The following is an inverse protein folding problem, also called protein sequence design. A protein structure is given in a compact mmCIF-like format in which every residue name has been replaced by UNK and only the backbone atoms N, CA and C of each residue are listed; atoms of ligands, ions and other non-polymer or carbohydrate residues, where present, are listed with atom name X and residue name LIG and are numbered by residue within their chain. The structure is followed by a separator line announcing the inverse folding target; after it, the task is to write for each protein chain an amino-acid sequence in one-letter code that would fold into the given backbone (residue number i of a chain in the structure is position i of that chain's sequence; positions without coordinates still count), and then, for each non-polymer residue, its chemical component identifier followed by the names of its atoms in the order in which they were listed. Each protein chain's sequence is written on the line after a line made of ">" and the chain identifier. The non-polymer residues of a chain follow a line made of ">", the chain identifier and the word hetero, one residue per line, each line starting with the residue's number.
data_IF_437367766512
#
_entry.id   IF_437367766512
#
_cell.length_a   1.000
_cell.length_b   1.000
_cell.length_c   1.000
_cell.angle_alpha   90.00
_cell.angle_beta   90.00
_cell.angle_gamma   90.00
#
_symmetry.space_group_name_H-M   'P 1'
#
loop_
_entity.id
_entity.type
_entity.pdbx_description
1 polymer ?
#
# COMPACT_ATOMS: atom_id res chain seq x y z
N UNK A 1 -15.28 -75.97 33.25
CA UNK A 1 -13.48 -75.78 33.16
C UNK A 1 -12.87 -75.96 32.03
N UNK A 2 -12.49 -75.06 30.91
CA UNK A 2 -11.74 -74.42 30.98
C UNK A 2 -12.06 -73.14 29.58
N UNK A 3 -11.85 -72.29 29.63
CA UNK A 3 -11.66 -71.11 28.20
C UNK A 3 -10.78 -71.21 27.68
N UNK A 4 -10.90 -70.62 26.18
CA UNK A 4 -9.69 -69.86 25.52
C UNK A 4 -10.28 -69.85 24.39
N UNK A 5 -10.44 -68.45 23.62
CA UNK A 5 -10.44 -67.49 23.64
C UNK A 5 -10.34 -66.48 22.42
N UNK A 6 -11.01 -65.59 21.53
CA UNK A 6 -11.20 -65.33 20.58
C UNK A 6 -9.70 -64.20 19.94
N UNK A 7 -9.61 -64.47 18.68
CA UNK A 7 -8.73 -64.23 18.11
C UNK A 7 -8.95 -62.50 17.51
N UNK A 8 -8.62 -61.64 18.32
CA UNK A 8 -8.96 -60.31 17.65
C UNK A 8 -8.31 -59.61 16.69
N UNK A 9 -8.70 -59.31 15.39
CA UNK A 9 -7.64 -58.59 14.21
C UNK A 9 -7.86 -57.22 14.14
N UNK A 10 -6.33 -57.19 14.50
CA UNK A 10 -5.99 -55.69 14.76
C UNK A 10 -6.00 -55.25 13.69
N UNK A 11 -6.42 -54.14 12.96
CA UNK A 11 -6.65 -53.49 11.81
C UNK A 11 -6.35 -52.22 12.18
N UNK A 12 -5.00 -52.17 11.49
CA UNK A 12 -3.96 -50.40 11.62
C UNK A 12 -4.83 -49.87 10.67
N UNK A 13 -5.74 -48.93 11.06
CA UNK A 13 -5.91 -47.80 10.50
C UNK A 13 -5.15 -46.73 10.43
N UNK A 14 -4.65 -46.47 9.05
CA UNK A 14 -3.71 -45.26 8.86
C UNK A 14 -4.25 -44.07 9.07
N UNK A 15 -4.33 -43.57 10.15
CA UNK A 15 -5.59 -42.00 9.85
C UNK A 15 -4.77 -41.23 9.41
N UNK A 16 -4.16 -40.62 8.12
CA UNK A 16 -3.14 -39.40 7.77
C UNK A 16 -4.11 -38.48 7.69
N UNK A 17 -4.24 -37.73 8.84
CA UNK A 17 -4.84 -36.31 9.25
C UNK A 17 -4.12 -35.82 8.37
N UNK A 18 -4.73 -35.17 7.19
CA UNK A 18 -4.38 -33.78 6.59
C UNK A 18 -4.33 -32.67 7.32
N UNK A 19 -3.47 -32.32 8.14
CA UNK A 19 -2.92 -30.94 8.30
C UNK A 19 -3.02 -29.75 7.08
N UNK A 20 -4.18 -29.18 7.15
CA UNK A 20 -4.35 -28.23 6.38
C UNK A 20 -3.83 -26.91 6.95
N UNK A 21 -2.54 -26.75 6.85
CA UNK A 21 -1.96 -25.49 7.21
C UNK A 21 -2.06 -24.31 6.48
N UNK A 22 -3.11 -23.59 7.08
CA UNK A 22 -3.55 -22.19 6.71
C UNK A 22 -2.26 -21.72 7.22
N UNK A 23 -1.79 -21.12 6.47
CA UNK A 23 -0.78 -20.33 6.81
C UNK A 23 -1.53 -18.65 7.28
N UNK A 24 -0.84 -18.72 8.55
CA UNK A 24 -1.38 -16.90 8.93
C UNK A 24 -1.19 -15.96 7.87
N UNK A 25 -2.04 -15.32 7.68
CA UNK A 25 -2.06 -14.04 6.85
C UNK A 25 -1.49 -13.03 7.54
N UNK A 26 -0.13 -13.02 7.12
CA UNK A 26 0.73 -11.90 8.14
C UNK A 26 0.32 -10.36 7.84
N UNK A 27 -0.67 -9.58 8.14
CA UNK A 27 -1.18 -8.67 7.49
C UNK A 27 -0.36 -7.97 7.55
N UNK A 28 0.23 -6.77 6.86
CA UNK A 28 0.82 -5.68 6.44
C UNK A 28 0.32 -4.27 6.69
N UNK A 29 0.59 -3.58 6.76
CA UNK A 29 -0.35 -2.58 7.25
C UNK A 29 0.50 -0.89 7.66
N UNK A 30 0.66 0.18 7.24
CA UNK A 30 1.51 1.47 6.65
C UNK A 30 0.90 2.28 6.10
N UNK A 31 1.81 3.56 5.70
CA UNK A 31 0.75 4.76 5.58
C UNK A 31 2.08 5.53 5.39
N UNK A 32 2.17 7.05 4.59
CA UNK A 32 3.05 8.14 4.10
C UNK A 32 2.29 9.37 5.29
N UNK A 33 3.33 9.93 5.79
CA UNK A 33 2.80 11.03 6.58
C UNK A 33 4.25 12.08 6.23
N UNK A 34 5.23 11.69 5.01
CA UNK A 34 5.77 13.08 4.85
C UNK A 34 5.86 12.77 3.24
N UNK A 35 5.75 13.29 2.05
CA UNK A 35 4.78 14.36 1.81
C UNK A 35 2.97 13.47 2.62
N UNK A 36 2.23 14.16 3.88
CA UNK A 36 1.01 13.59 3.97
C UNK A 36 0.09 12.73 2.60
N UNK A 37 -0.08 11.57 3.43
CA UNK A 37 -1.34 10.79 2.08
C UNK A 37 -2.72 11.12 2.37
N UNK A 38 -3.11 11.02 1.51
CA UNK A 38 -5.16 11.23 1.66
C UNK A 38 -5.67 10.56 2.80
N UNK A 39 -4.65 9.25 2.91
CA UNK A 39 -5.39 8.28 3.75
C UNK A 39 -5.43 9.22 5.29
N UNK A 40 -4.02 9.10 5.55
CA UNK A 40 -3.90 10.14 6.59
C UNK A 40 -4.20 11.38 6.92
N UNK A 41 -4.24 11.83 6.08
CA UNK A 41 -5.38 13.79 5.99
C UNK A 41 -6.67 13.16 6.64
N UNK A 42 -7.56 11.83 6.15
CA UNK A 42 -9.07 11.42 6.24
C UNK A 42 -8.54 10.98 7.93
N UNK A 43 -7.87 10.27 8.38
CA UNK A 43 -7.45 9.76 9.62
C UNK A 43 -7.16 11.04 10.81
N UNK A 44 -6.54 12.08 10.53
CA UNK A 44 -6.58 13.32 11.02
C UNK A 44 -7.47 14.44 11.47
N UNK A 45 -8.40 13.77 10.65
CA UNK A 45 -9.82 14.63 10.27
C UNK A 45 -9.68 16.11 9.70
N UNK A 46 -8.65 16.08 8.89
CA UNK A 46 -7.81 17.18 8.59
C UNK A 46 -9.36 17.30 6.85
N UNK A 47 -9.35 16.32 6.54
CA UNK A 47 -10.40 16.19 5.71
C UNK A 47 -11.60 14.80 6.10
N UNK A 48 -12.93 15.90 6.00
CA UNK A 48 -13.92 14.58 6.37
C UNK A 48 -14.65 13.99 5.23
N UNK A 49 -15.43 13.34 5.24
CA UNK A 49 -16.53 12.08 4.67
C UNK A 49 -15.35 11.35 3.84
N UNK A 50 -14.34 11.05 4.31
CA UNK A 50 -13.54 9.46 4.01
C UNK A 50 -14.19 8.31 4.38
N UNK A 51 -15.40 7.68 4.83
CA UNK A 51 -15.30 6.44 5.05
C UNK A 51 -14.98 5.95 6.03
N UNK A 52 -14.88 4.79 5.81
CA UNK A 52 -13.88 3.84 6.83
C UNK A 52 -12.45 3.95 7.09
N UNK A 53 -12.04 4.55 5.83
CA UNK A 53 -10.30 4.86 5.92
C UNK A 53 -9.81 5.60 7.32
N UNK A 54 -10.47 6.82 7.43
CA UNK A 54 -10.25 7.74 8.56
C UNK A 54 -10.11 7.00 9.99
N UNK A 55 -10.53 5.72 10.08
CA UNK A 55 -10.35 4.72 11.23
C UNK A 55 -8.64 3.63 11.09
N UNK A 56 -8.09 3.77 9.66
CA UNK A 56 -7.36 2.79 9.64
C UNK A 56 -6.94 2.92 8.46
N UNK A 57 -5.88 4.18 8.56
CA UNK A 57 -5.39 5.05 7.16
C UNK A 57 -3.68 4.08 6.60
N UNK A 58 -3.51 2.91 7.74
CA UNK A 58 -2.62 1.89 7.18
C UNK A 58 -3.21 0.73 6.61
N UNK A 59 -4.18 0.53 6.27
CA UNK A 59 -5.32 -0.57 5.82
C UNK A 59 -4.97 -0.61 3.99
N UNK A 60 -4.37 1.04 3.47
CA UNK A 60 -4.80 0.61 1.87
C UNK A 60 -3.87 -0.55 1.33
N UNK A 61 -4.10 -1.54 0.79
CA UNK A 61 -3.67 -2.92 1.10
C UNK A 61 -4.48 -3.55 -0.54
N UNK A 62 -3.33 -3.25 -1.76
CA UNK A 62 -3.64 -3.82 -2.66
C UNK A 62 -2.85 -4.57 -3.68
N UNK A 63 -3.10 -5.61 -4.23
CA UNK A 63 -2.50 -6.60 -5.07
C UNK A 63 -1.01 -5.55 -6.06
N UNK A 64 0.28 -6.69 -5.57
CA UNK A 64 1.24 -5.85 -6.40
C UNK A 64 1.46 -5.83 -7.69
N UNK A 65 2.51 -5.46 -8.25
CA UNK A 65 3.02 -5.68 -9.45
C UNK A 65 2.98 -3.94 -10.65
N UNK A 66 2.23 -2.86 -9.66
CA UNK A 66 2.12 -1.86 -10.32
C UNK A 66 3.48 -1.00 -10.78
N UNK A 67 2.94 -0.79 -12.13
CA UNK A 67 2.13 -0.20 -12.77
C UNK A 67 1.53 -1.65 -13.85
N UNK A 68 2.10 -2.20 -14.04
CA UNK A 68 1.64 -3.59 -14.98
C UNK A 68 0.87 -4.41 -14.47
N UNK A 69 0.58 -4.46 -12.98
CA UNK A 69 -0.31 -4.83 -12.57
C UNK A 69 -0.84 -4.14 -11.36
N UNK A 70 -1.76 -4.61 -9.96
CA UNK A 70 -2.27 -4.00 -9.01
C UNK A 70 -3.31 -3.05 -9.79
N UNK A 71 -3.59 -2.48 -8.45
CA UNK A 71 -5.26 -1.72 -8.54
C UNK A 71 -5.59 -0.75 -9.98
N UNK A 72 -7.14 -0.91 -10.36
CA UNK A 72 -7.37 -0.53 -11.77
C UNK A 72 -7.46 0.68 -12.02
N UNK A 73 -7.06 1.41 -12.82
CA UNK A 73 -6.92 3.08 -13.20
C UNK A 73 -8.09 3.72 -12.73
N UNK A 74 -8.39 4.54 -11.80
CA UNK A 74 -9.29 5.26 -10.88
C UNK A 74 -9.56 4.71 -9.59
N UNK A 75 -9.14 3.68 -9.40
CA UNK A 75 -8.80 3.27 -8.17
C UNK A 75 -7.91 2.84 -7.24
N UNK A 76 -7.01 3.66 -7.98
CA UNK A 76 -5.12 3.73 -7.47
C UNK A 76 -4.60 3.86 -6.00
N UNK A 77 -5.26 5.06 -5.81
CA UNK A 77 -5.66 5.72 -4.32
C UNK A 77 -6.27 4.86 -3.48
N UNK A 78 -7.16 4.13 -3.59
CA UNK A 78 -7.96 2.95 -2.67
C UNK A 78 -7.49 1.79 -2.48
N UNK A 79 -6.44 1.45 -3.14
CA UNK A 79 -5.63 -0.01 -3.55
C UNK A 79 -6.26 -0.67 -3.90
N UNK A 80 -7.52 -0.10 -4.76
CA UNK A 80 -8.79 -1.06 -5.40
C UNK A 80 -9.98 -1.44 -4.68
N UNK A 81 -9.62 -0.66 -3.61
CA UNK A 81 -11.04 -1.14 -2.00
C UNK A 81 -12.00 -0.28 -2.23
N UNK A 82 -13.42 -1.02 -2.63
CA UNK A 82 -14.34 -0.14 -2.99
C UNK A 82 -14.86 1.11 -1.76
N UNK A 83 -14.52 0.47 -0.61
CA UNK A 83 -15.00 0.89 0.75
C UNK A 83 -13.74 1.81 0.97
N UNK A 84 -13.07 2.17 0.46
CA UNK A 84 -11.77 3.23 0.92
C UNK A 84 -12.03 4.33 -0.93
N UNK A 85 -13.27 4.46 -1.42
CA UNK A 85 -13.40 4.54 -2.78
C UNK A 85 -13.49 6.30 -2.84
N UNK A 86 -13.32 6.92 -1.38
CA UNK A 86 -13.13 8.14 -0.66
C UNK A 86 -11.49 8.86 -1.22
N UNK A 87 -10.59 7.93 -1.49
CA UNK A 87 -9.37 8.59 -1.46
C UNK A 87 -9.06 8.43 -2.65
N UNK A 88 -9.64 7.81 -3.71
CA UNK A 88 -10.06 8.45 -5.47
C UNK A 88 -10.64 9.41 -5.60
N UNK A 89 -11.91 9.84 -4.99
CA UNK A 89 -12.45 10.98 -5.37
C UNK A 89 -11.55 12.49 -5.39
N UNK A 90 -11.38 12.77 -6.36
CA UNK A 90 -10.72 13.78 -6.60
C UNK A 90 -10.56 15.11 -5.99
N UNK A 91 -12.53 15.20 -5.34
CA UNK A 91 -13.13 16.46 -4.78
C UNK A 91 -12.57 17.91 -4.92
N UNK A 92 -13.08 17.59 -6.79
CA UNK A 92 -12.64 18.76 -7.25
C UNK A 92 -11.44 19.06 -7.58
N UNK A 93 -10.28 18.41 -7.41
CA UNK A 93 -8.96 18.69 -7.15
C UNK A 93 -8.64 19.15 -5.79
N UNK A 94 -9.29 19.37 -4.91
CA UNK A 94 -9.13 20.36 -3.63
C UNK A 94 -8.64 19.65 -2.14
N UNK A 95 -8.22 18.23 -2.33
CA UNK A 95 -7.11 18.08 -1.37
C UNK A 95 -6.39 19.32 -0.71
N UNK A 96 -5.88 18.72 0.23
CA UNK A 96 -4.75 19.44 0.82
C UNK A 96 -3.64 18.95 0.70
N UNK A 97 -2.66 20.28 0.29
CA UNK A 97 -1.28 20.17 -0.40
C UNK A 97 -0.55 20.37 0.42
N UNK A 98 0.86 19.39 0.13
CA UNK A 98 2.27 19.34 1.09
C UNK A 98 2.53 20.66 0.08
N UNK A 99 3.13 21.56 0.78
CA UNK A 99 4.54 22.37 -0.36
C UNK A 99 5.35 21.92 -0.39
N UNK A 100 6.33 21.63 -1.58
CA UNK A 100 7.60 21.43 -2.02
C UNK A 100 8.10 21.84 -3.03
N UNK A 101 9.23 22.06 -3.20
CA UNK A 101 10.34 22.34 -4.26
C UNK A 101 10.70 21.31 -5.19
N UNK A 102 10.69 21.77 -6.49
CA UNK A 102 10.93 20.98 -7.69
C UNK A 102 12.78 20.57 -7.27
N UNK A 103 13.34 19.57 -7.43
CA UNK A 103 14.23 19.61 -7.53
C UNK A 103 15.08 19.49 -5.82
N UNK A 104 13.99 19.67 -4.96
CA UNK A 104 15.00 19.81 -3.59
C UNK A 104 14.96 18.45 -3.04
N UNK A 105 15.95 18.19 -2.04
CA UNK A 105 16.14 16.82 -1.18
C UNK A 105 15.17 17.19 -0.70
N UNK A 106 14.78 14.98 -0.48
CA UNK A 106 13.02 15.14 0.75
C UNK A 106 13.02 14.02 0.97
N UNK A 107 12.73 14.07 2.58
CA UNK A 107 12.67 12.91 2.98
C UNK A 107 11.33 12.26 3.67
N UNK A 108 10.94 11.29 2.61
CA UNK A 108 9.59 10.49 2.25
C UNK A 108 9.76 9.59 3.35
N UNK A 109 8.74 9.79 4.27
CA UNK A 109 8.54 9.24 5.41
C UNK A 109 7.00 8.31 5.52
N UNK A 110 7.57 7.25 6.19
CA UNK A 110 6.73 5.56 6.19
C UNK A 110 5.91 5.34 7.75
N UNK A 111 4.93 5.22 8.14
CA UNK A 111 4.56 4.96 9.32
C UNK A 111 3.69 3.02 9.38
N UNK A 112 4.37 2.80 9.97
CA UNK A 112 4.02 1.30 9.64
C UNK A 112 3.07 0.95 11.22
N UNK A 113 1.80 -0.08 11.58
CA UNK A 113 1.80 -0.38 12.41
C UNK A 113 2.05 -1.78 12.61
N UNK A 114 2.26 -2.32 11.16
CA UNK A 114 2.69 -3.66 11.03
C UNK A 114 3.55 -3.78 9.71
N UNK A 115 5.06 -3.44 10.32
CA UNK A 115 6.01 -3.91 9.39
C UNK A 115 6.32 -5.07 8.59
N UNK A 116 6.38 -5.28 7.26
CA UNK A 116 6.64 -6.60 6.63
C UNK A 116 7.85 -7.04 6.24
N UNK A 117 8.44 -8.01 5.93
CA UNK A 117 9.61 -8.25 4.65
C UNK A 117 9.29 -7.40 3.21
N UNK A 118 10.25 -6.56 2.97
CA UNK A 118 9.90 -5.85 1.91
C UNK A 118 10.53 -6.01 0.90
N UNK A 119 9.94 -5.73 -0.35
CA UNK A 119 10.43 -6.07 -2.13
C UNK A 119 11.51 -4.99 -1.95
N UNK A 120 10.41 -3.70 -1.99
CA UNK A 120 10.73 -1.99 -2.55
C UNK A 120 9.57 -0.94 -1.66
N UNK A 121 10.09 -0.36 -1.81
CA UNK A 121 9.41 1.19 -1.92
C UNK A 121 9.46 1.91 -3.54
N UNK A 122 8.39 2.41 -4.23
CA UNK A 122 8.58 3.23 -5.36
C UNK A 122 7.92 4.48 -5.37
N UNK A 123 8.29 5.77 -5.77
CA UNK A 123 7.60 6.78 -6.02
C UNK A 123 7.59 7.00 -7.07
N UNK A 124 6.40 7.69 -7.68
CA UNK A 124 5.54 8.12 -8.63
C UNK A 124 5.19 9.39 -8.51
N UNK A 125 5.28 10.40 -10.10
CA UNK A 125 4.82 11.45 -9.48
C UNK A 125 3.82 11.90 -10.70
N UNK A 126 2.84 12.72 -11.12
CA UNK A 126 2.29 13.13 -11.85
C UNK A 126 2.98 13.62 -13.38
N UNK A 127 3.03 13.58 -14.28
CA UNK A 127 2.97 14.34 -15.23
C UNK A 127 2.50 15.83 -15.43
N UNK A 128 3.62 16.93 -16.68
CA UNK A 128 3.03 18.29 -15.99
C UNK A 128 1.77 18.36 -17.04
N UNK A 129 0.45 19.34 -16.82
CA UNK A 129 -0.48 18.89 -17.71
C UNK A 129 -1.64 18.18 -17.54
N UNK A 130 -1.21 17.39 -15.76
CA UNK A 130 -2.58 16.34 -15.86
C UNK A 130 -3.56 17.13 -15.22
N UNK A 131 -4.58 16.35 -15.19
CA UNK A 131 -6.04 16.88 -14.79
C UNK A 131 -5.87 16.55 -13.09
N UNK A 132 -5.80 17.60 -12.45
CA UNK A 132 -6.38 17.23 -10.01
C UNK A 132 -7.67 17.26 -10.22
N UNK A 133 -8.57 17.35 -11.15
CA UNK A 133 -10.04 16.97 -10.83
C UNK A 133 -10.53 15.44 -11.69
N UNK A 134 -9.59 14.54 -11.78
CA UNK A 134 -9.84 13.93 -12.46
C UNK A 134 -9.03 12.47 -11.27
N UNK A 135 -10.01 11.36 -11.39
CA UNK A 135 -9.59 10.12 -10.65
C UNK A 135 -7.70 9.96 -11.24
N UNK A 136 -6.42 9.32 -10.58
CA UNK A 136 -5.28 9.08 -10.74
C UNK A 136 -5.24 8.00 -11.95
N UNK A 137 -4.94 7.97 -12.99
CA UNK A 137 -4.66 7.01 -13.57
C UNK A 137 -3.35 6.73 -14.06
N UNK A 138 -2.46 5.59 -14.39
CA UNK A 138 -1.60 5.41 -15.30
C UNK A 138 -1.45 6.26 -16.20
N UNK A 139 -2.34 6.67 -17.15
CA UNK A 139 -1.37 7.49 -18.28
C UNK A 139 -1.18 9.31 -17.41
N UNK A 140 -1.79 9.44 -16.18
CA UNK A 140 -1.47 10.70 -15.79
C UNK A 140 0.00 10.63 -14.79
N UNK A 141 0.50 9.61 -14.49
CA UNK A 141 1.75 9.13 -14.21
C UNK A 141 2.84 9.26 -14.78
N UNK A 142 3.72 9.70 -14.57
CA UNK A 142 5.41 9.47 -15.14
C UNK A 142 5.90 7.99 -15.38
N UNK A 143 6.29 7.43 -16.55
CA UNK A 143 6.42 5.70 -16.78
C UNK A 143 6.96 5.65 -15.90
N UNK A 144 7.92 6.09 -14.79
CA UNK A 144 8.98 5.15 -14.00
C UNK A 144 9.00 6.20 -12.66
N UNK A 145 9.06 4.97 -11.43
CA UNK A 145 9.47 6.17 -10.54
C UNK A 145 10.73 6.70 -10.48
N UNK A 146 10.26 8.28 -9.71
CA UNK A 146 11.54 8.75 -9.80
C UNK A 146 12.28 8.49 -8.27
N UNK A 147 12.39 7.63 -7.30
CA UNK A 147 12.80 7.23 -6.38
C UNK A 147 12.06 5.50 -6.46
N UNK A 148 13.14 4.78 -5.97
CA UNK A 148 13.18 3.81 -5.67
C UNK A 148 14.16 3.35 -4.56
N UNK A 149 13.29 2.45 -3.45
CA UNK A 149 14.33 2.07 -2.50
C UNK A 149 14.23 0.52 -2.65
N UNK A 150 15.30 -0.51 -2.70
CA UNK A 150 15.57 -2.17 -2.71
C UNK A 150 15.38 -1.84 -1.52
N UNK A 151 14.59 -3.32 -0.73
CA UNK A 151 14.83 -3.95 0.76
C UNK A 151 15.24 -5.76 0.43
N UNK A 152 15.30 -5.98 -0.41
CA UNK A 152 15.72 -7.54 -0.80
C UNK A 152 15.06 -8.27 0.27
N UNK A 153 13.77 -8.21 0.25
CA UNK A 153 13.25 -8.86 2.06
C UNK A 153 13.62 -8.86 2.88
N UNK A 154 14.17 -7.48 3.33
CA UNK A 154 14.58 -7.31 4.73
C UNK A 154 13.30 -6.45 5.24
N UNK A 155 13.32 -6.32 6.76
CA UNK A 155 12.16 -5.77 7.10
C UNK A 155 12.35 -4.27 7.43
N UNK A 156 11.70 -3.42 7.09
CA UNK A 156 11.88 -1.82 7.69
C UNK A 156 11.96 -1.73 9.02
N UNK A 157 12.11 -0.75 9.54
CA UNK A 157 11.93 0.05 10.92
C UNK A 157 10.56 0.55 10.87
N UNK A 158 10.16 0.93 12.29
CA UNK A 158 8.58 1.05 11.88
C UNK A 158 7.90 2.49 11.90
N UNK A 159 9.17 3.42 11.77
CA UNK A 159 9.04 4.33 10.96
C UNK A 159 10.46 4.95 10.19
N UNK A 160 10.29 4.63 9.07
CA UNK A 160 11.37 4.77 8.18
C UNK A 160 11.51 5.89 7.16
N UNK A 161 12.51 6.77 6.69
CA UNK A 161 12.78 7.92 5.92
C UNK A 161 13.45 7.47 5.26
N UNK A 162 12.94 7.26 3.88
CA UNK A 162 13.82 7.78 2.53
C UNK A 162 14.14 8.45 1.95
N UNK A 163 15.47 8.98 1.95
CA UNK A 163 16.04 10.26 1.35
C UNK A 163 16.00 10.12 -0.21
N UNK A 164 15.97 10.89 -0.81
CA UNK A 164 15.96 11.44 -2.12
C UNK A 164 15.37 12.76 -2.46
N UNK A 165 15.07 12.95 -4.28
CA UNK A 165 14.65 14.45 -4.29
C UNK A 165 13.51 14.45 -5.33
N UNK A 166 12.59 15.49 -4.86
CA UNK A 166 11.41 16.04 -5.59
C UNK A 166 11.71 15.96 -7.04
N UNK A 167 11.38 15.32 -8.13
CA UNK A 167 11.15 15.44 -9.64
C UNK A 167 11.45 17.12 -9.56
N UNK A 168 12.82 17.47 -10.27
CA UNK A 168 12.73 18.58 -10.96
C UNK A 168 11.99 18.92 -12.43
N UNK A 169 11.34 20.01 -12.55
CA UNK A 169 10.75 20.37 -13.56
C UNK A 169 9.08 20.50 -13.81
N UNK A 170 8.69 20.02 -11.94
CA UNK A 170 7.66 19.89 -11.65
C UNK A 170 7.19 21.71 -11.63
N UNK A 171 5.84 21.97 -11.38
CA UNK A 171 5.14 23.09 -11.26
C UNK A 171 4.16 23.02 -10.80
N UNK A 172 3.05 23.65 -9.85
CA UNK A 172 1.28 23.53 -9.74
C UNK A 172 1.47 22.25 -8.71
N UNK A 173 0.08 21.81 -8.80
CA UNK A 173 -0.50 20.84 -8.00
C UNK A 173 0.17 19.66 -8.76
N UNK A 174 0.85 18.59 -8.12
CA UNK A 174 0.80 17.02 -8.43
C UNK A 174 0.41 16.18 -7.32
N UNK A 175 0.77 15.18 -7.52
CA UNK A 175 -0.15 13.93 -6.84
C UNK A 175 1.51 13.21 -6.58
N UNK A 176 1.94 12.33 -5.79
CA UNK A 176 2.99 11.72 -5.35
C UNK A 176 2.08 10.16 -5.22
N UNK A 177 2.26 9.61 -5.60
CA UNK A 177 1.65 8.03 -4.94
C UNK A 177 3.25 6.99 -4.98
N UNK A 178 2.81 6.91 -3.00
CA UNK A 178 4.18 5.64 -3.06
C UNK A 178 3.37 4.85 -3.01
N UNK A 179 4.22 3.55 -3.47
CA UNK A 179 3.48 2.31 -3.48
C UNK A 179 4.76 1.47 -2.29
N UNK A 180 4.67 0.43 -1.28
CA UNK A 180 5.55 -0.37 -0.73
C UNK A 180 4.41 -1.69 -1.24
N UNK A 181 5.82 -2.80 -1.74
CA UNK A 181 5.90 -3.65 -2.45
C UNK A 181 6.30 -5.10 -0.98
N UNK A 182 5.18 -5.93 -0.60
CA UNK A 182 5.63 -6.88 0.38
C UNK A 182 6.01 -7.81 0.00
N UNK A 183 6.96 -8.51 0.37
CA UNK A 183 8.14 -9.86 -0.01
C UNK A 183 7.14 -10.51 -0.61
N UNK A 184 6.74 -11.35 0.74
CA UNK A 184 6.17 -12.51 0.81
C UNK A 184 4.81 -12.89 0.52
N UNK A 185 4.44 -11.62 -0.05
CA UNK A 185 2.83 -11.69 -0.33
C UNK A 185 2.74 -11.60 -1.64
N UNK A 186 0.77 -11.43 -2.16
CA UNK A 186 0.90 -10.92 -3.29
C UNK A 186 0.56 -9.14 -3.11
N UNK A 187 0.58 -9.05 -2.05
CA UNK A 187 0.31 -7.51 -1.72
C UNK A 187 1.14 -6.39 -1.56
N UNK A 188 0.44 -4.90 -2.00
CA UNK A 188 1.77 -3.91 -2.13
C UNK A 188 0.56 -2.92 -1.12
N UNK A 189 0.73 -1.43 -0.39
CA UNK A 189 0.54 -0.58 0.38
C UNK A 189 0.17 0.73 -0.95
N UNK A 190 -0.52 1.34 -1.15
CA UNK A 190 -0.94 2.52 -1.81
C UNK A 190 -0.86 3.76 -0.94
N UNK A 191 -0.05 4.98 -1.14
CA UNK A 191 -0.43 6.15 -0.53
C UNK A 191 0.13 6.86 -1.65
N UNK A 192 -1.56 7.85 -1.62
CA UNK A 192 -1.45 8.85 -2.50
C UNK A 192 -1.36 10.09 -1.81
N UNK A 193 -0.38 10.80 -2.32
CA UNK A 193 -0.40 11.91 -1.38
C UNK A 193 -0.43 13.76 -2.28
N UNK A 194 -0.93 14.12 -2.25
CA UNK A 194 -1.65 15.75 -3.06
C UNK A 194 -0.29 17.20 -2.38
N UNK A 195 0.62 17.21 -3.60
CA UNK A 195 1.54 18.40 -3.36
C UNK A 195 1.58 19.59 -4.66
N UNK A 196 1.85 20.37 -3.62
CA UNK A 196 2.09 21.77 -4.91
C UNK A 196 3.42 21.99 -4.94
N UNK A 197 3.87 22.02 -5.63
CA UNK A 197 5.54 22.47 -6.07
C UNK A 197 5.42 23.71 -6.70
#
# INVERSE_FOLDING_TARGET
>A
MPRRAGAATLGLGVVASLALLAAPTASSHGYTDTPISRQKLCANKTVSDCGPIQWEPQSVEGYKGFPAAGPADGQICAGGHSEFAQLDDPRGGAWPTTKVTSGQSYGFRWQFTANHSTTDFKYYVTKNGWDPTKPLTRAALESQPFLTVAYNGTRPAMTTVHQGAMPSGKTGRHMILAVWTVNDTPMAFYACSDVQF
#
